data_IF_590616827821
#
_entry.id   IF_590616827821
#
_cell.length_a   1.000
_cell.length_b   1.000
_cell.length_c   1.000
_cell.angle_alpha   90.00
_cell.angle_beta   90.00
_cell.angle_gamma   90.00
#
_symmetry.space_group_name_H-M   'P 1'
#
loop_
_entity.id
_entity.type
_entity.pdbx_description
1 polymer ?
#
# COMPACT_ATOMS: atom_id res chain seq x y z
N UNK A 1 -18.46 10.95 1.85
CA UNK A 1 -19.76 11.48 2.98
C UNK A 1 -19.50 11.12 4.02
N UNK A 2 -19.74 10.24 4.93
CA UNK A 2 -19.66 9.62 5.61
C UNK A 2 -18.30 9.70 6.97
N UNK A 3 -17.23 9.85 6.72
CA UNK A 3 -16.25 10.12 7.30
C UNK A 3 -16.44 11.65 7.57
N UNK A 4 -16.83 12.23 6.90
CA UNK A 4 -16.93 13.74 6.83
C UNK A 4 -17.99 14.06 7.93
N UNK A 5 -19.04 13.51 7.97
CA UNK A 5 -19.94 13.51 8.80
C UNK A 5 -19.77 13.19 10.37
N UNK A 6 -19.07 11.77 9.81
CA UNK A 6 -18.79 11.74 11.71
C UNK A 6 -17.62 12.51 12.16
N UNK A 7 -16.87 13.42 11.47
CA UNK A 7 -15.78 13.93 12.05
C UNK A 7 -16.75 15.57 11.94
N UNK A 8 -17.33 15.48 11.61
CA UNK A 8 -18.17 16.96 12.28
C UNK A 8 -19.25 17.18 13.24
N UNK A 9 -19.60 15.62 13.63
CA UNK A 9 -20.36 15.18 14.68
C UNK A 9 -19.24 14.77 16.17
N UNK A 10 -17.91 15.15 15.79
CA UNK A 10 -17.27 14.99 17.26
C UNK A 10 -16.56 13.51 16.93
N UNK A 11 -16.38 12.44 16.02
CA UNK A 11 -16.19 11.39 16.29
C UNK A 11 -14.72 11.30 15.43
N UNK A 12 -13.83 10.45 15.82
CA UNK A 12 -12.98 9.51 15.01
C UNK A 12 -13.11 8.45 14.19
N UNK A 13 -12.28 8.26 13.07
CA UNK A 13 -12.89 8.12 11.73
C UNK A 13 -11.87 6.89 11.54
N UNK A 14 -12.33 5.27 11.41
CA UNK A 14 -11.86 4.79 10.73
C UNK A 14 -12.46 3.88 9.49
N UNK A 15 -11.77 4.32 7.85
CA UNK A 15 -12.30 3.50 7.13
C UNK A 15 -11.45 2.54 6.62
N UNK A 16 -12.48 2.37 6.08
CA UNK A 16 -11.86 0.85 4.59
C UNK A 16 -10.99 1.68 3.31
N UNK A 17 -10.46 1.15 2.64
CA UNK A 17 -8.98 1.15 1.62
C UNK A 17 -9.72 1.11 0.22
N UNK A 18 -10.05 2.06 -0.39
CA UNK A 18 -9.17 3.62 -0.18
C UNK A 18 -10.22 4.37 0.84
N UNK A 19 -9.62 5.52 1.34
CA UNK A 19 -10.40 6.18 1.98
C UNK A 19 -11.17 7.47 1.31
N UNK A 20 -10.71 7.73 -0.37
CA UNK A 20 -11.34 8.31 -0.86
C UNK A 20 -10.93 7.64 -2.49
N UNK A 21 -12.04 8.18 -3.40
CA UNK A 21 -11.95 7.60 -4.70
C UNK A 21 -12.00 8.93 -5.86
N UNK A 22 -11.51 10.04 -5.03
CA UNK A 22 -11.98 11.08 -5.82
C UNK A 22 -10.37 12.29 -5.32
N UNK A 23 -9.64 13.47 -6.22
CA UNK A 23 -9.34 14.11 -5.53
C UNK A 23 -9.66 15.43 -4.67
N UNK A 24 -10.99 15.44 -5.31
CA UNK A 24 -12.39 16.27 -4.32
C UNK A 24 -12.12 15.89 -2.76
N UNK A 25 -12.74 14.78 -2.57
CA UNK A 25 -13.04 14.03 -1.50
C UNK A 25 -11.47 13.99 -0.70
N UNK A 26 -10.83 13.66 -1.18
CA UNK A 26 -9.26 13.53 -0.81
C UNK A 26 -9.00 15.10 0.22
N UNK A 27 -9.72 16.69 -0.62
CA UNK A 27 -9.15 17.31 0.08
C UNK A 27 -10.57 18.00 0.95
N UNK A 28 -11.72 17.35 0.81
CA UNK A 28 -13.07 17.28 1.80
C UNK A 28 -12.17 16.97 2.80
N UNK A 29 -11.65 15.53 2.61
CA UNK A 29 -11.50 14.82 3.92
C UNK A 29 -10.52 15.52 4.74
N UNK A 30 -9.29 16.24 4.45
CA UNK A 30 -8.50 16.93 4.95
C UNK A 30 -8.92 17.88 5.41
N UNK A 31 -9.65 19.25 4.51
CA UNK A 31 -10.49 20.73 5.34
C UNK A 31 -11.37 20.31 6.50
N UNK A 32 -11.57 19.10 6.54
CA UNK A 32 -13.05 18.79 7.82
C UNK A 32 -12.09 18.10 8.95
N UNK A 33 -11.43 17.15 8.57
CA UNK A 33 -10.47 16.75 9.87
C UNK A 33 -9.01 18.02 10.75
N UNK A 34 -8.62 18.88 9.91
CA UNK A 34 -8.49 20.19 10.09
C UNK A 34 -8.85 21.31 11.07
N UNK A 35 -10.34 21.03 10.62
CA UNK A 35 -11.33 22.02 11.14
C UNK A 35 -11.72 21.76 12.46
N UNK A 36 -11.76 20.12 12.46
CA UNK A 36 -12.68 19.64 13.40
C UNK A 36 -11.65 18.73 14.44
N UNK A 37 -10.62 18.50 14.50
CA UNK A 37 -9.23 18.21 14.83
C UNK A 37 -9.69 16.61 15.43
N UNK A 38 -10.34 15.76 14.17
CA UNK A 38 -10.26 14.76 14.48
C UNK A 38 -9.73 13.57 13.98
N UNK A 39 -9.13 12.38 13.87
CA UNK A 39 -8.53 11.30 13.28
C UNK A 39 -9.22 11.20 12.47
N UNK A 40 -9.00 10.46 11.01
CA UNK A 40 -9.30 10.14 10.15
C UNK A 40 -8.08 8.74 9.46
N UNK A 41 -8.13 7.50 9.98
CA UNK A 41 -7.13 6.76 9.49
C UNK A 41 -7.77 5.68 8.41
N UNK A 42 -7.15 5.50 7.35
CA UNK A 42 -7.45 4.35 6.37
C UNK A 42 -6.91 3.41 6.78
N UNK A 43 -7.48 1.85 7.27
CA UNK A 43 -7.01 0.77 7.84
C UNK A 43 -6.45 -0.83 6.84
N UNK A 44 -5.07 0.50 6.56
CA UNK A 44 -4.09 -0.17 5.23
C UNK A 44 -3.86 -1.29 6.25
N UNK A 45 -4.23 -2.88 6.07
CA UNK A 45 -3.58 -3.79 6.98
C UNK A 45 -2.23 -3.89 6.88
N UNK A 46 -1.40 -4.08 5.42
CA UNK A 46 -0.62 -4.44 4.89
C UNK A 46 0.87 -4.40 5.57
N UNK A 47 0.50 -2.53 5.79
CA UNK A 47 1.24 -2.10 6.90
C UNK A 47 1.80 -2.78 8.01
N UNK A 48 1.11 -3.54 8.43
CA UNK A 48 1.38 -4.18 10.02
C UNK A 48 1.41 -5.91 9.66
N UNK A 49 1.85 -6.16 8.05
CA UNK A 49 2.34 -7.65 8.22
C UNK A 49 3.66 -8.09 8.68
N UNK A 50 3.52 -9.30 9.03
CA UNK A 50 5.05 -9.54 9.78
C UNK A 50 6.51 -9.40 8.54
N UNK A 51 6.01 -9.15 7.88
CA UNK A 51 7.11 -9.15 6.27
C UNK A 51 7.22 -8.16 5.95
N UNK A 52 6.39 -7.00 5.98
CA UNK A 52 6.58 -5.64 6.11
C UNK A 52 6.99 -4.77 6.79
N UNK A 53 6.56 -4.97 8.55
CA UNK A 53 7.47 -4.84 9.54
C UNK A 53 8.50 -5.64 9.42
N UNK A 54 9.43 -6.37 9.51
CA UNK A 54 10.03 -7.13 9.37
C UNK A 54 11.55 -5.87 8.13
N UNK A 55 11.01 -5.61 7.16
CA UNK A 55 11.56 -4.79 5.89
C UNK A 55 11.59 -2.76 6.87
N UNK A 56 10.34 -2.85 7.48
CA UNK A 56 10.54 -1.67 7.50
C UNK A 56 12.16 -1.37 9.14
N UNK A 57 11.88 -2.40 10.05
CA UNK A 57 12.91 -2.38 10.94
C UNK A 57 14.67 -2.51 10.23
N UNK A 58 14.59 -3.48 9.48
CA UNK A 58 15.70 -3.34 8.68
C UNK A 58 16.37 -2.22 8.13
N UNK A 59 15.06 -1.07 7.29
CA UNK A 59 15.53 -0.07 6.58
C UNK A 59 15.89 0.92 7.84
N UNK A 60 15.65 1.13 9.30
CA UNK A 60 15.36 2.10 10.04
C UNK A 60 16.76 1.64 11.03
N UNK A 61 17.18 0.44 10.77
CA UNK A 61 18.58 0.06 11.25
C UNK A 61 19.54 0.08 9.96
N UNK A 62 19.36 0.90 8.87
CA UNK A 62 20.43 0.95 7.65
C UNK A 62 21.15 0.22 7.50
N UNK A 63 20.11 -1.12 7.12
CA UNK A 63 20.36 -2.12 6.77
C UNK A 63 20.54 -2.22 5.13
N UNK A 64 19.68 -1.18 4.16
CA UNK A 64 19.17 -1.25 3.21
C UNK A 64 20.12 0.07 2.80
N UNK A 65 20.96 0.68 3.50
CA UNK A 65 21.37 2.23 2.76
C UNK A 65 20.13 3.14 2.51
N UNK A 66 20.68 3.76 1.15
CA UNK A 66 19.29 4.79 0.35
C UNK A 66 18.98 4.13 -0.08
N UNK A 67 17.45 4.18 -0.52
CA UNK A 67 16.79 3.43 -1.00
C UNK A 67 16.68 4.16 -2.23
N UNK A 68 16.39 3.34 -3.70
CA UNK A 68 16.42 4.31 -5.36
C UNK A 68 15.26 3.98 -5.57
N UNK A 69 14.71 2.73 -5.53
CA UNK A 69 13.78 2.26 -6.10
C UNK A 69 13.13 0.97 -5.14
N UNK A 70 11.53 0.92 -5.32
CA UNK A 70 10.80 0.16 -4.69
C UNK A 70 9.89 -0.51 -5.92
N UNK A 71 9.05 -1.67 -5.80
CA UNK A 71 7.92 -1.87 -6.41
C UNK A 71 7.14 -2.72 -5.21
N UNK A 72 5.80 -2.25 -5.70
CA UNK A 72 4.47 -3.24 -5.05
C UNK A 72 3.37 -3.39 -5.82
N UNK A 73 2.25 -3.91 -5.24
CA UNK A 73 1.28 -4.59 -6.18
C UNK A 73 0.07 -4.75 -5.20
N UNK A 74 -0.95 -5.04 -6.16
CA UNK A 74 -2.34 -5.53 -5.84
C UNK A 74 -2.24 -6.80 -6.95
N UNK A 75 -1.90 -8.06 -6.97
CA UNK A 75 -2.03 -8.97 -7.78
C UNK A 75 -2.83 -10.30 -7.02
N UNK A 76 -3.72 -10.56 -8.06
CA UNK A 76 -5.00 -11.82 -7.09
C UNK A 76 -6.04 -11.71 -8.05
N UNK A 77 -5.98 -13.38 -8.34
CA UNK A 77 -7.22 -13.42 -9.24
C UNK A 77 -8.49 -13.28 -8.81
N UNK A 78 -9.44 -12.37 -8.83
CA UNK A 78 -10.84 -12.12 -8.74
C UNK A 78 -12.01 -12.17 -9.20
N UNK A 79 -11.87 -13.16 -9.86
CA UNK A 79 -12.99 -13.32 -11.45
C UNK A 79 -13.78 -13.79 -11.02
N UNK A 80 -13.55 -14.86 -9.89
CA UNK A 80 -15.02 -15.82 -9.43
C UNK A 80 -15.46 -14.66 -8.42
N UNK A 81 -14.87 -13.50 -7.53
CA UNK A 81 -15.42 -12.63 -6.50
C UNK A 81 -16.41 -11.60 -7.17
N UNK A 82 -15.66 -11.03 -8.35
CA UNK A 82 -16.34 -10.00 -9.37
C UNK A 82 -17.73 -10.61 -10.14
N UNK A 83 -17.58 -11.99 -10.45
CA UNK A 83 -18.40 -11.95 -11.23
C UNK A 83 -19.74 -12.63 -10.07
N UNK A 84 -19.51 -12.71 -8.96
CA UNK A 84 -20.30 -13.23 -8.16
C UNK A 84 -21.85 -12.10 -7.44
N UNK A 85 -23.30 -12.89 -7.53
CA UNK A 85 -24.28 -11.92 -7.88
C UNK A 85 -24.13 -10.98 -6.31
N UNK A 86 -23.85 -11.37 -5.37
CA UNK A 86 -23.83 -10.95 -4.03
C UNK A 86 -22.82 -10.59 -3.26
N UNK A 87 -21.71 -11.29 -3.67
CA UNK A 87 -20.63 -10.87 -2.54
C UNK A 87 -19.62 -9.73 -2.33
N UNK A 88 -20.05 -8.76 -3.56
CA UNK A 88 -20.28 -7.16 -3.57
C UNK A 88 -21.68 -6.75 -3.75
N UNK A 89 -21.58 -5.96 -2.75
CA UNK A 89 -23.35 -5.54 -2.89
C UNK A 89 -23.59 -5.14 -4.03
N UNK A 90 -24.59 -5.39 -5.24
CA UNK A 90 -24.73 -4.76 -6.41
C UNK A 90 -23.85 -4.56 -7.48
N UNK A 91 -22.78 -5.81 -7.13
CA UNK A 91 -21.77 -5.92 -8.14
C UNK A 91 -20.77 -4.55 -8.01
N UNK A 92 -20.40 -3.57 -7.20
CA UNK A 92 -19.97 -2.15 -7.28
C UNK A 92 -19.12 -2.40 -7.72
N UNK A 93 -17.92 -3.74 -7.43
CA UNK A 93 -17.01 -3.46 -8.15
C UNK A 93 -16.66 -3.78 -9.28
N UNK A 94 -17.67 -4.91 -9.91
CA UNK A 94 -17.51 -5.27 -11.31
C UNK A 94 -18.03 -4.02 -12.04
N UNK A 95 -19.03 -3.19 -11.72
CA UNK A 95 -19.32 -2.40 -12.23
C UNK A 95 -17.50 -0.83 -12.52
N UNK A 96 -17.27 -0.77 -11.40
CA UNK A 96 -15.89 -0.01 -11.60
C UNK A 96 -14.97 -0.49 -12.68
N UNK A 97 -14.95 -2.11 -12.85
CA UNK A 97 -14.16 -2.61 -14.08
C UNK A 97 -14.97 -2.13 -14.90
N UNK A 98 -15.89 -2.55 -15.47
CA UNK A 98 -16.58 -1.83 -16.54
C UNK A 98 -16.81 -0.89 -17.16
N UNK A 99 -16.69 0.27 -16.35
CA UNK A 99 -16.70 1.80 -16.48
C UNK A 99 -15.32 2.73 -16.73
N UNK A 100 -14.79 1.86 -15.67
CA UNK A 100 -12.97 2.68 -15.76
C UNK A 100 -11.58 1.76 -16.09
N UNK A 101 -10.76 2.59 -16.08
CA UNK A 101 -9.47 2.17 -16.35
C UNK A 101 -8.06 2.60 -15.22
N UNK A 102 -7.67 2.19 -14.84
CA UNK A 102 -6.83 2.27 -14.16
C UNK A 102 -5.89 1.47 -13.07
N UNK A 103 -5.54 1.90 -12.20
CA UNK A 103 -5.12 1.02 -10.99
C UNK A 103 -6.03 1.45 -9.69
N UNK A 104 -6.94 0.19 -9.41
CA UNK A 104 -8.16 0.54 -8.50
C UNK A 104 -7.68 -0.01 -7.34
N UNK A 105 -7.17 -0.67 -6.76
CA UNK A 105 -6.21 -0.93 -5.71
C UNK A 105 -4.68 -0.97 -5.11
N UNK A 106 -4.80 0.57 -5.07
CA UNK A 106 -3.39 1.23 -4.86
C UNK A 106 -2.40 0.72 -3.24
N UNK A 107 -3.43 0.91 -1.99
CA UNK A 107 -3.01 0.88 -1.26
C UNK A 107 -2.10 -0.34 -0.71
N UNK A 108 -2.37 -1.37 -0.31
CA UNK A 108 -1.63 -2.94 -0.42
C UNK A 108 -0.20 -2.63 -0.50
N UNK A 109 -0.25 -2.22 -2.30
CA UNK A 109 1.53 -2.26 -2.53
C UNK A 109 2.21 -1.21 -1.71
N UNK A 110 1.23 0.12 -2.03
CA UNK A 110 1.88 1.35 -1.71
C UNK A 110 1.68 1.73 -0.14
N UNK A 111 0.87 1.22 0.62
CA UNK A 111 1.22 2.08 1.74
C UNK A 111 2.33 1.36 2.67
N UNK A 112 3.08 -0.17 2.90
CA UNK A 112 4.49 0.05 3.44
C UNK A 112 5.39 0.20 2.58
N UNK A 113 5.32 0.57 1.24
CA UNK A 113 6.89 1.11 0.70
C UNK A 113 6.63 2.23 0.78
N UNK A 114 5.42 3.63 1.18
CA UNK A 114 5.64 4.68 1.97
C UNK A 114 6.17 5.01 3.34
N UNK A 115 6.13 3.66 4.34
CA UNK A 115 6.57 3.82 4.89
C UNK A 115 8.31 3.61 5.17
N UNK A 116 8.48 2.04 3.99
CA UNK A 116 10.28 2.46 3.54
C UNK A 116 10.82 3.84 2.83
N UNK A 117 9.77 4.66 2.56
CA UNK A 117 10.62 5.92 1.71
C UNK A 117 10.22 6.82 2.54
N UNK A 118 9.78 6.87 4.07
CA UNK A 118 9.52 8.12 4.48
C UNK A 118 8.61 9.14 3.78
N UNK A 119 7.52 8.76 2.77
CA UNK A 119 6.23 9.51 2.25
C UNK A 119 5.80 10.50 3.39
N UNK A 120 5.55 11.66 3.13
CA UNK A 120 4.68 12.01 4.31
C UNK A 120 5.90 12.94 5.24
N UNK A 121 7.02 12.47 5.43
CA UNK A 121 8.17 12.37 6.37
C UNK A 121 9.43 12.56 6.25
N UNK A 122 9.42 13.74 5.32
CA UNK A 122 10.90 13.89 4.51
C UNK A 122 10.83 13.53 3.01
N UNK A 123 10.01 12.94 2.41
CA UNK A 123 9.53 12.65 1.00
C UNK A 123 8.43 12.72 0.63
N UNK A 124 8.04 13.01 -0.72
CA UNK A 124 6.52 13.07 -0.96
C UNK A 124 6.56 12.39 -2.71
N UNK A 125 5.17 12.12 -2.70
CA UNK A 125 5.50 12.02 -4.08
C UNK A 125 5.24 13.07 -5.32
N UNK A 126 5.76 13.16 -6.63
CA UNK A 126 5.99 14.18 -7.43
C UNK A 126 4.77 14.20 -8.14
N UNK A 127 5.03 13.32 -9.20
CA UNK A 127 4.22 12.77 -10.34
C UNK A 127 4.23 11.34 -10.62
N UNK A 128 3.52 10.72 -11.59
CA UNK A 128 3.29 9.77 -12.37
C UNK A 128 2.84 9.73 -13.44
N UNK A 129 3.08 8.28 -13.72
CA UNK A 129 2.45 7.81 -15.15
C UNK A 129 2.17 6.22 -15.16
N UNK A 130 1.25 6.15 -15.67
CA UNK A 130 0.37 5.07 -15.22
C UNK A 130 -0.47 4.39 -17.36
N UNK A 131 -0.06 2.92 -17.36
CA UNK A 131 -0.37 2.75 -18.61
C UNK A 131 -0.90 0.63 -17.71
N UNK A 132 -1.97 0.83 -19.02
CA UNK A 132 -2.74 -0.37 -18.84
C UNK A 132 -2.50 -1.34 -20.07
N UNK A 133 -2.49 -2.50 -19.63
CA UNK A 133 -2.64 -3.45 -20.87
C UNK A 133 -4.33 -3.74 -21.30
N UNK A 134 -4.33 -4.46 -23.17
CA UNK A 134 -5.75 -4.41 -23.03
C UNK A 134 -6.46 -5.67 -22.04
N UNK A 135 -7.80 -5.43 -22.30
CA UNK A 135 -8.43 -6.54 -21.13
C UNK A 135 -9.03 -7.46 -21.99
N UNK A 136 -8.60 -8.25 -21.43
CA UNK A 136 -8.87 -10.26 -21.88
C UNK A 136 -9.75 -11.12 -20.69
N UNK A 137 -9.02 -11.02 -19.91
CA UNK A 137 -9.14 -11.87 -18.65
C UNK A 137 -10.80 -12.21 -18.54
N UNK A 138 -11.23 -11.11 -17.65
CA UNK A 138 -12.35 -10.97 -17.36
C UNK A 138 -13.89 -10.94 -18.08
N UNK A 139 -13.59 -10.66 -19.33
CA UNK A 139 -14.32 -10.39 -20.18
C UNK A 139 -14.60 -12.11 -20.59
N UNK A 140 -13.38 -12.86 -20.83
CA UNK A 140 -13.45 -14.15 -21.13
C UNK A 140 -14.19 -15.42 -19.98
N UNK A 141 -14.24 -14.78 -18.69
CA UNK A 141 -14.54 -15.38 -17.50
C UNK A 141 -15.88 -15.33 -17.54
N UNK A 142 -16.20 -13.81 -18.11
CA UNK A 142 -17.43 -13.47 -17.81
C UNK A 142 -18.37 -14.33 -19.13
N UNK A 143 -18.05 -14.46 -20.44
CA UNK A 143 -18.54 -15.26 -21.71
C UNK A 143 -18.84 -16.52 -21.07
N UNK A 144 -17.83 -17.40 -20.13
CA UNK A 144 -17.92 -18.69 -19.77
C UNK A 144 -19.33 -18.76 -18.35
N UNK A 145 -19.33 -17.65 -17.80
CA UNK A 145 -20.08 -17.95 -17.05
C UNK A 145 -21.54 -17.51 -17.34
N UNK A 146 -21.54 -17.06 -18.69
CA UNK A 146 -22.81 -16.53 -19.29
C UNK A 146 -23.69 -15.02 -18.25
N UNK A 147 -22.37 -14.28 -17.99
CA UNK A 147 -22.80 -13.08 -17.30
C UNK A 147 -23.46 -12.19 -18.00
N UNK A 148 -24.63 -11.07 -17.45
CA UNK A 148 -25.00 -10.20 -18.25
C UNK A 148 -24.36 -9.40 -18.53
N UNK A 149 -22.77 -8.89 -17.91
CA UNK A 149 -22.02 -7.60 -18.37
C UNK A 149 -20.44 -8.58 -18.57
N UNK A 150 -20.18 -8.18 -20.14
CA UNK A 150 -19.49 -9.24 -20.84
C UNK A 150 -17.94 -8.28 -21.25
N UNK A 151 -18.46 -7.22 -21.32
CA UNK A 151 -17.50 -5.86 -21.69
C UNK A 151 -16.78 -5.10 -20.35
N UNK A 152 -15.58 -4.99 -20.58
CA UNK A 152 -15.19 -4.20 -19.35
C UNK A 152 -14.01 -3.16 -20.11
N UNK A 153 -13.52 -2.13 -19.57
CA UNK A 153 -12.79 -0.78 -19.80
C UNK A 153 -11.45 -1.02 -19.02
N UNK A 154 -11.38 -1.55 -17.77
CA UNK A 154 -10.07 -1.98 -17.45
C UNK A 154 -9.29 -3.23 -17.63
N UNK A 155 -8.06 -2.42 -18.07
CA UNK A 155 -7.18 -3.55 -18.58
C UNK A 155 -6.86 -4.87 -17.39
N UNK A 156 -6.68 -6.04 -18.18
CA UNK A 156 -5.85 -7.06 -16.85
C UNK A 156 -4.75 -6.62 -16.18
N UNK A 157 -3.91 -5.66 -16.57
CA UNK A 157 -2.76 -5.46 -15.97
C UNK A 157 -2.97 -3.35 -15.84
N UNK A 158 -1.90 -3.24 -15.11
CA UNK A 158 -2.24 -1.86 -14.45
C UNK A 158 -0.61 -1.96 -14.15
N UNK A 159 0.32 -0.87 -14.93
CA UNK A 159 1.56 -0.63 -14.65
C UNK A 159 1.59 1.11 -13.73
N UNK A 160 1.78 1.37 -12.67
CA UNK A 160 1.76 2.87 -12.67
C UNK A 160 3.21 2.83 -11.75
N UNK A 161 4.33 3.62 -12.64
CA UNK A 161 5.40 4.39 -12.09
C UNK A 161 5.01 5.94 -11.29
N UNK A 162 5.24 6.26 -10.35
CA UNK A 162 5.62 6.88 -9.39
C UNK A 162 7.02 7.56 -9.17
N UNK A 163 7.24 8.59 -9.43
CA UNK A 163 8.69 9.26 -8.97
C UNK A 163 8.49 10.36 -7.64
N UNK A 164 9.39 10.54 -6.64
CA UNK A 164 9.28 11.28 -5.52
C UNK A 164 10.09 12.60 -5.75
N UNK A 165 9.76 13.45 -4.66
CA UNK A 165 10.04 14.76 -5.16
C UNK A 165 11.92 14.34 -4.55
N UNK A 166 12.48 13.76 -4.27
CA UNK A 166 13.72 12.92 -3.69
C UNK A 166 14.58 12.41 -4.79
N UNK A 167 13.55 11.92 -6.20
CA UNK A 167 14.40 11.19 -7.01
C UNK A 167 14.13 9.65 -7.17
N UNK A 168 13.70 9.37 -5.73
CA UNK A 168 13.15 7.78 -5.81
C UNK A 168 12.11 7.56 -6.61
N UNK A 169 11.83 6.30 -7.29
CA UNK A 169 11.02 5.53 -8.17
C UNK A 169 9.85 4.39 -7.43
N UNK A 170 8.98 4.31 -7.78
CA UNK A 170 7.76 3.53 -7.63
C UNK A 170 7.38 2.70 -8.52
N UNK A 171 7.47 1.52 -8.49
CA UNK A 171 6.58 0.66 -9.62
C UNK A 171 5.58 0.27 -8.71
N UNK A 172 3.97 0.20 -9.19
CA UNK A 172 3.14 -0.24 -8.70
C UNK A 172 1.76 -0.65 -9.49
N UNK A 173 1.96 -1.83 -9.56
CA UNK A 173 0.87 -3.12 -10.33
C UNK A 173 -0.49 -3.43 -10.02
N UNK A 174 -1.15 -3.64 -10.70
CA UNK A 174 -2.38 -3.86 -10.55
C UNK A 174 -3.17 -4.46 -11.89
N UNK A 175 -3.57 -6.13 -11.11
CA UNK A 175 -3.80 -7.23 -11.88
C UNK A 175 -5.15 -7.85 -10.72
N UNK A 176 -6.54 -8.27 -11.52
CA UNK A 176 -7.28 -8.96 -10.76
C UNK A 176 -8.04 -9.78 -11.24
N UNK A 177 -7.81 -10.02 -12.60
CA UNK A 177 -8.62 -10.07 -13.92
C UNK A 177 -7.60 -11.64 -14.08
N UNK A 178 -6.21 -11.75 -14.01
CA UNK A 178 -5.45 -13.27 -14.42
C UNK A 178 -5.37 -13.69 -13.41
N UNK A 179 -5.77 -15.38 -13.77
CA UNK A 179 -5.52 -16.30 -13.01
C UNK A 179 -3.90 -16.41 -12.58
N UNK A 180 -3.87 -16.68 -11.04
CA UNK A 180 -2.66 -16.54 -10.82
C UNK A 180 -2.43 -16.75 -9.21
N UNK A 181 -1.78 -16.57 -8.33
CA UNK A 181 -1.19 -16.90 -6.93
C UNK A 181 -1.33 -15.31 -6.32
N UNK A 182 -1.59 -14.73 -5.45
CA UNK A 182 -1.73 -13.24 -5.04
C UNK A 182 -0.38 -12.82 -4.63
N UNK A 183 0.29 -11.57 -4.59
CA UNK A 183 1.07 -11.31 -4.49
C UNK A 183 1.04 -9.60 -4.28
N UNK A 184 1.86 -9.28 -3.67
CA UNK A 184 2.29 -7.64 -3.57
C UNK A 184 3.41 -6.82 -3.60
N UNK A 185 4.08 -8.26 -4.72
CA UNK A 185 5.75 -8.17 -4.62
C UNK A 185 6.89 -7.64 -3.83
N UNK A 186 6.42 -6.40 -3.14
CA UNK A 186 6.93 -5.96 -1.87
C UNK A 186 8.54 -5.97 -2.22
N UNK A 187 9.11 -5.11 -3.42
CA UNK A 187 10.64 -4.93 -3.61
C UNK A 187 11.17 -3.77 -3.33
N UNK A 188 12.42 -4.43 -2.62
CA UNK A 188 12.73 -2.78 -2.06
C UNK A 188 14.26 -3.06 -2.64
N UNK A 189 15.41 -1.87 -3.14
CA UNK A 189 16.56 -1.88 -3.86
C UNK A 189 17.18 -0.31 -3.72
N UNK A 190 17.77 -0.74 -2.65
CA UNK A 190 18.97 -0.01 -1.73
C UNK A 190 20.12 -0.01 -1.79
N UNK A 191 21.26 0.95 -1.60
CA UNK A 191 22.50 1.09 -1.53
C UNK A 191 23.42 -0.25 -1.59
N UNK A 192 22.86 -0.64 -0.19
CA UNK A 192 23.31 -1.75 0.41
C UNK A 192 22.81 -3.29 0.62
N UNK A 193 20.95 -3.12 0.51
CA UNK A 193 20.63 -4.51 0.11
C UNK A 193 19.41 -4.55 -0.82
N UNK A 194 19.11 -5.43 -1.12
CA UNK A 194 17.74 -5.53 -2.00
C UNK A 194 16.98 -6.68 -1.35
N UNK A 195 15.71 -6.51 -1.31
CA UNK A 195 14.51 -7.21 -0.82
C UNK A 195 13.59 -7.65 -2.27
N UNK A 196 13.08 -8.99 -2.40
CA UNK A 196 12.11 -9.13 -3.20
C UNK A 196 11.16 -10.16 -2.76
N UNK A 197 10.00 -9.71 -2.47
CA UNK A 197 9.09 -10.60 -1.89
C UNK A 197 8.28 -11.41 -2.91
N UNK A 198 7.68 -12.32 -2.38
CA UNK A 198 6.53 -13.61 -3.40
C UNK A 198 7.37 -14.74 -4.33
N UNK A 199 8.36 -15.28 -3.95
CA UNK A 199 9.25 -15.72 -2.34
C UNK A 199 9.92 -14.22 -2.06
N UNK A 200 10.19 -14.28 -0.62
CA UNK A 200 10.71 -13.21 -0.24
C UNK A 200 12.28 -13.88 0.23
N UNK A 201 12.83 -12.66 -0.34
CA UNK A 201 14.59 -13.11 -0.71
C UNK A 201 15.58 -12.30 -0.35
N UNK A 202 16.55 -12.08 0.36
CA UNK A 202 17.43 -11.00 0.59
C UNK A 202 18.80 -10.91 -0.22
N UNK A 203 19.25 -9.95 -0.28
CA UNK A 203 20.69 -10.03 -1.04
C UNK A 203 21.00 -8.63 -0.38
N UNK A 204 22.45 -8.68 0.47
CA UNK A 204 22.90 -7.87 1.31
C UNK A 204 24.68 -7.74 0.72
N UNK A 205 24.98 -6.42 0.18
CA UNK A 205 26.48 -6.38 -0.40
C UNK A 205 27.20 -6.28 0.66
N UNK A 206 28.67 -7.06 0.41
CA UNK A 206 29.84 -7.68 1.23
C UNK A 206 29.35 -8.62 1.92
N UNK A 207 28.16 -9.06 1.88
CA UNK A 207 27.94 -10.35 2.73
C UNK A 207 28.82 -12.16 1.89
N UNK A 208 29.54 -12.00 0.55
CA UNK A 208 29.76 -12.84 -0.07
C UNK A 208 31.15 -12.39 -0.43
N UNK A 209 32.42 -12.92 -0.41
CA UNK A 209 33.50 -12.92 -0.80
C UNK A 209 33.37 -13.14 -2.44
N UNK A 210 32.41 -13.42 -3.43
CA UNK A 210 32.27 -14.01 -4.78
C UNK A 210 32.22 -12.26 -5.02
N UNK A 211 33.21 -11.77 -6.49
CA UNK A 211 33.28 -10.93 -7.21
C UNK A 211 32.09 -10.54 -8.24
N UNK A 212 30.96 -11.10 -8.33
CA UNK A 212 29.86 -10.91 -9.08
C UNK A 212 28.49 -11.12 -8.52
N UNK A 213 28.44 -11.02 -7.30
CA UNK A 213 26.98 -10.64 -6.27
C UNK A 213 25.81 -11.30 -6.80
N UNK A 214 25.60 -12.37 -7.93
CA UNK A 214 24.38 -12.59 -8.33
C UNK A 214 23.67 -13.59 -7.43
N UNK A 215 23.88 -13.96 -6.31
CA UNK A 215 23.19 -15.16 -5.55
C UNK A 215 22.26 -14.30 -4.70
N UNK A 216 20.81 -14.13 -4.29
CA UNK A 216 20.40 -14.55 -3.39
C UNK A 216 21.22 -15.17 -1.83
N UNK A 217 21.33 -14.57 -0.61
CA UNK A 217 21.43 -14.88 0.90
C UNK A 217 20.63 -16.36 0.52
N UNK A 218 21.41 -17.17 1.09
CA UNK A 218 21.38 -19.08 1.57
C UNK A 218 20.41 -18.38 2.45
N UNK A 219 19.23 -19.68 2.63
CA UNK A 219 18.54 -19.99 3.73
C UNK A 219 18.85 -19.62 5.14
N UNK A 220 20.00 -20.47 5.46
CA UNK A 220 20.56 -20.22 7.13
C UNK A 220 21.00 -18.65 7.25
N UNK A 221 21.37 -17.68 6.11
CA UNK A 221 21.84 -16.53 6.39
C UNK A 221 20.57 -15.85 6.36
N UNK A 222 19.51 -15.72 5.61
CA UNK A 222 18.50 -15.19 5.45
C UNK A 222 17.59 -15.37 6.74
N UNK A 223 17.68 -16.86 7.48
CA UNK A 223 16.97 -16.66 8.55
C UNK A 223 18.07 -15.91 9.90
N UNK A 224 19.48 -15.69 9.98
CA UNK A 224 19.54 -14.86 10.89
C UNK A 224 19.28 -13.45 10.86
N UNK A 225 19.03 -12.72 9.30
CA UNK A 225 18.41 -11.46 9.31
C UNK A 225 17.09 -11.58 9.53
N UNK A 226 16.39 -12.24 9.28
CA UNK A 226 14.61 -12.50 9.64
C UNK A 226 14.91 -12.45 11.38
N UNK A 227 15.24 -13.02 12.22
CA UNK A 227 15.72 -13.19 13.54
C UNK A 227 16.08 -11.51 14.43
N UNK A 228 17.13 -11.38 13.96
CA UNK A 228 17.53 -10.34 14.01
C UNK A 228 17.18 -8.77 14.42
N UNK A 229 16.25 -8.82 13.15
CA UNK A 229 15.40 -7.71 12.36
C UNK A 229 14.05 -8.32 12.48
N UNK A 230 13.54 -8.69 12.90
CA UNK A 230 12.26 -8.94 14.22
C UNK A 230 11.51 -8.04 14.27
N UNK A 231 10.66 -7.00 13.95
CA UNK A 231 10.13 -6.23 14.45
C UNK A 231 9.34 -6.15 15.94
N UNK A 232 10.18 -5.33 17.08
CA UNK A 232 9.49 -5.58 18.63
C UNK A 232 8.08 -5.97 18.96
N UNK A 233 7.17 -5.24 17.95
CA UNK A 233 5.80 -5.31 18.40
C UNK A 233 5.35 -6.63 17.86
N UNK A 234 5.91 -7.29 17.22
CA UNK A 234 5.70 -9.00 16.79
C UNK A 234 5.59 -9.71 17.85
N UNK A 235 7.33 -9.42 17.92
CA UNK A 235 7.33 -10.14 19.23
C UNK A 235 6.83 -10.05 20.57
N UNK A 236 6.31 -8.89 21.11
CA UNK A 236 5.31 -8.40 22.22
C UNK A 236 4.06 -8.90 21.98
N UNK A 237 3.58 -8.67 20.64
CA UNK A 237 1.61 -9.59 20.64
C UNK A 237 1.92 -11.11 20.45
N UNK A 238 2.96 -11.34 19.98
CA UNK A 238 3.14 -13.14 20.04
C UNK A 238 3.23 -13.42 21.37
N UNK A 239 3.30 -12.84 22.66
CA UNK A 239 3.31 -13.05 24.23
C UNK A 239 2.27 -12.50 24.70
N UNK A 240 1.71 -12.00 24.24
CA UNK A 240 0.47 -11.46 24.80
C UNK A 240 -0.67 -11.56 24.41
N UNK A 241 -1.16 -12.08 23.07
CA UNK A 241 -2.11 -12.57 22.34
C UNK A 241 -2.54 -14.15 21.48
N UNK A 242 -3.09 -15.28 22.38
CA UNK A 242 -3.52 -16.66 21.49
C UNK A 242 -3.84 -15.89 19.67
N UNK A 243 -4.65 -15.10 19.78
CA UNK A 243 -5.17 -14.66 19.02
C UNK A 243 -4.05 -13.94 17.75
N UNK A 244 -3.42 -13.61 17.89
CA UNK A 244 -2.46 -13.07 17.26
C UNK A 244 -2.28 -13.29 15.78
N UNK A 245 -3.13 -14.46 15.12
CA UNK A 245 -2.80 -14.95 13.61
C UNK A 245 -4.02 -14.75 13.49
N UNK A 246 -5.28 -14.00 13.86
CA UNK A 246 -6.72 -13.85 13.35
C UNK A 246 -6.68 -12.02 12.43
N UNK A 247 -7.65 -12.45 11.52
CA UNK A 247 -7.53 -11.65 10.42
C UNK A 247 -5.97 -11.06 10.13
N UNK A 248 -6.48 -11.77 8.46
CA UNK A 248 -5.40 -11.61 7.73
C UNK A 248 -3.86 -12.09 8.01
N UNK A 249 -3.98 -13.08 8.61
CA UNK A 249 -2.73 -13.65 9.28
C UNK A 249 -2.08 -12.62 10.62
N UNK A 250 -2.93 -12.14 11.22
CA UNK A 250 -2.31 -10.83 12.19
C UNK A 250 -2.48 -9.52 11.75
N UNK A 251 -2.20 -9.59 10.77
CA UNK A 251 -2.11 -8.12 10.19
C UNK A 251 -3.32 -6.90 10.69
N UNK A 252 -4.00 -7.87 10.77
CA UNK A 252 -5.60 -6.86 11.15
C UNK A 252 -5.48 -6.41 12.81
N UNK A 253 -5.18 -7.24 13.55
CA UNK A 253 -4.87 -7.65 15.08
C UNK A 253 -4.04 -6.67 15.53
N UNK A 254 -2.61 -6.42 14.67
CA UNK A 254 -1.62 -5.25 14.89
C UNK A 254 -2.09 -4.24 14.72
N UNK A 255 -2.86 -4.29 13.38
CA UNK A 255 -3.08 -2.45 12.79
C UNK A 255 -4.41 -2.06 13.99
N UNK A 256 -5.22 -3.02 14.50
CA UNK A 256 -6.07 -2.43 15.22
C UNK A 256 -5.52 -1.73 16.65
N UNK A 257 -4.96 -3.02 17.49
CA UNK A 257 -3.84 -2.90 18.75
C UNK A 257 -3.24 -1.66 18.18
N UNK A 258 -2.91 -0.83 17.48
CA UNK A 258 -2.26 -0.11 17.33
C UNK A 258 -3.06 1.40 17.23
N UNK A 259 -3.99 1.06 16.41
CA UNK A 259 -4.68 2.35 16.81
C UNK A 259 -5.63 2.90 17.86
N UNK A 260 -5.78 1.64 18.61
CA UNK A 260 -6.10 1.82 19.91
C UNK A 260 -5.07 2.19 20.86
N UNK A 261 -3.68 1.80 20.82
CA UNK A 261 -2.86 2.30 21.50
C UNK A 261 -2.68 3.97 21.60
N UNK A 262 -2.77 4.18 20.34
CA UNK A 262 -2.28 5.58 19.64
C UNK A 262 -3.13 6.54 20.63
N UNK A 263 -4.75 6.12 20.41
CA UNK A 263 -5.74 6.88 20.79
C UNK A 263 -5.56 7.20 22.09
N UNK A 264 -5.73 5.85 22.84
CA UNK A 264 -5.46 6.03 24.25
C UNK A 264 -4.17 6.89 24.68
N UNK A 265 -3.23 6.73 23.90
CA UNK A 265 -2.03 7.51 24.67
C UNK A 265 -1.96 8.88 24.20
N UNK A 266 -2.77 9.47 23.57
CA UNK A 266 -2.76 10.41 22.82
C UNK A 266 -1.58 10.80 21.43
N UNK A 267 -0.78 9.98 21.24
CA UNK A 267 -0.26 9.53 20.19
C UNK A 267 -1.06 9.85 18.93
N UNK A 268 0.38 10.66 17.65
CA UNK A 268 -0.36 10.34 16.76
C UNK A 268 -0.51 8.99 15.87
N UNK A 269 -1.69 9.22 15.08
CA UNK A 269 -1.72 7.38 14.45
C UNK A 269 -0.35 7.07 13.49
N UNK A 270 0.06 5.97 13.43
CA UNK A 270 0.91 5.33 12.06
C UNK A 270 0.51 5.60 10.84
N UNK A 271 -0.87 5.65 10.53
CA UNK A 271 -1.16 6.23 9.37
C UNK A 271 -2.25 7.19 9.89
N UNK A 272 -1.72 8.36 9.33
CA UNK A 272 -2.40 9.67 9.20
C UNK A 272 -3.40 9.81 8.01
N UNK A 273 -4.37 11.14 8.24
CA UNK A 273 -5.19 11.11 6.94
C UNK A 273 -4.55 11.59 6.04
N UNK A 274 -3.03 12.05 5.92
CA UNK A 274 -2.27 12.69 4.86
C UNK A 274 -1.76 11.51 3.91
N UNK A 275 -1.33 10.31 4.98
CA UNK A 275 -1.02 9.07 4.46
C UNK A 275 -2.23 8.85 3.65
N UNK A 276 -3.24 8.57 4.43
CA UNK A 276 -4.56 7.97 4.01
C UNK A 276 -4.77 8.46 2.24
N UNK A 277 -4.83 9.78 2.24
CA UNK A 277 -5.28 10.24 0.89
C UNK A 277 -4.35 10.60 -0.14
N UNK A 278 -2.87 10.35 0.06
CA UNK A 278 -2.16 9.97 -0.50
C UNK A 278 -2.01 9.24 -1.06
N UNK A 279 -1.88 8.61 -0.75
CA UNK A 279 -1.82 6.64 -1.46
C UNK A 279 -3.26 6.43 -2.11
N UNK A 280 -4.31 6.91 -1.29
CA UNK A 280 -5.79 6.79 -2.39
C UNK A 280 -5.80 7.71 -3.51
N UNK A 281 -5.23 8.48 -3.51
CA UNK A 281 -5.32 9.59 -4.98
C UNK A 281 -4.51 9.37 -6.27
N UNK A 282 -3.57 7.96 -5.56
CA UNK A 282 -3.34 7.42 -6.93
C UNK A 282 -4.52 6.68 -8.06
N UNK A 283 -5.11 5.98 -7.41
CA UNK A 283 -6.22 5.85 -7.95
C UNK A 283 -6.88 6.82 -9.48
N UNK A 284 -7.56 7.81 -8.83
CA UNK A 284 -7.81 8.70 -9.76
C UNK A 284 -7.20 9.40 -11.03
N UNK A 285 -5.81 9.68 -10.19
CA UNK A 285 -4.47 9.87 -11.08
C UNK A 285 -4.32 9.22 -11.52
N UNK A 286 -4.18 7.82 -12.20
CA UNK A 286 -3.79 6.55 -12.51
C UNK A 286 -4.52 6.63 -13.45
N UNK A 287 -5.79 6.95 -13.34
CA UNK A 287 -7.04 6.86 -14.46
C UNK A 287 -6.87 8.23 -15.37
N UNK A 288 -6.01 9.02 -14.67
CA UNK A 288 -6.43 10.28 -15.62
C UNK A 288 -5.06 10.30 -16.56
N UNK A 289 -4.30 9.67 -16.60
CA UNK A 289 -3.13 9.11 -17.23
C UNK A 289 -3.14 7.78 -17.86
N UNK A 290 -3.93 6.72 -17.74
CA UNK A 290 -4.35 6.00 -18.97
C UNK A 290 -5.15 6.85 -19.69
N UNK A 291 -5.97 7.26 -19.70
CA UNK A 291 -7.24 8.61 -20.29
C UNK A 291 -6.14 9.17 -21.39
N UNK A 292 -5.09 9.77 -21.03
CA UNK A 292 -4.29 11.22 -21.48
C UNK A 292 -3.19 10.11 -22.00
N UNK A 293 -3.49 8.79 -22.50
CA UNK A 293 -1.86 8.13 -23.13
C UNK A 293 -1.10 7.94 -22.31
N UNK A 294 -1.23 7.83 -21.32
CA UNK A 294 0.21 7.89 -20.37
C UNK A 294 0.84 8.77 -19.78
N UNK A 295 0.16 9.97 -20.31
CA UNK A 295 1.04 11.26 -20.11
C UNK A 295 1.21 11.11 -18.41
N UNK A 296 2.40 12.36 -18.08
CA UNK A 296 2.74 12.07 -16.73
C UNK A 296 1.45 13.10 -15.89
N UNK A 297 1.34 12.76 -14.81
CA UNK A 297 0.37 13.42 -14.26
C UNK A 297 1.04 14.21 -13.07
N UNK A 298 0.68 15.34 -12.52
CA UNK A 298 1.58 15.70 -11.04
C UNK A 298 0.72 15.31 -10.08
N UNK A 299 1.44 14.97 -9.15
CA UNK A 299 0.12 14.62 -8.00
C UNK A 299 0.55 15.67 -6.40
N UNK A 300 -0.85 16.55 -6.01
CA UNK A 300 -1.30 17.06 -5.56
C UNK A 300 -0.31 16.69 -3.84
N UNK A 301 -0.08 18.08 -3.68
CA UNK A 301 0.55 17.98 -2.50
C UNK A 301 -0.17 18.23 -1.08
N UNK A 302 -1.13 17.22 -0.42
CA UNK A 302 -1.81 17.26 0.35
C UNK A 302 -1.41 17.94 1.63
N UNK A 303 -0.36 18.48 2.19
CA UNK A 303 0.53 18.14 3.69
C UNK A 303 1.10 19.84 3.02
N UNK A 304 0.23 20.63 2.24
CA UNK A 304 0.80 22.08 1.98
C UNK A 304 2.89 22.15 2.38
N UNK A 305 3.43 21.22 2.03
CA UNK A 305 4.89 21.08 2.28
C UNK A 305 5.48 21.15 3.76
N UNK A 306 4.46 20.56 4.53
CA UNK A 306 5.06 20.43 5.78
C UNK A 306 5.79 18.42 5.76
N UNK A 307 5.57 17.87 5.11
CA UNK A 307 6.24 16.62 4.38
C UNK A 307 7.35 17.11 4.96
N UNK A 308 8.26 17.81 4.75
CA UNK A 308 9.74 18.50 4.41
C UNK A 308 9.94 18.59 6.50
N UNK A 309 9.42 18.52 7.08
CA UNK A 309 9.55 18.94 8.55
C UNK A 309 8.98 17.98 9.21
N UNK A 310 8.15 17.32 9.12
CA UNK A 310 7.64 15.87 10.08
C UNK A 310 8.36 14.96 10.22
N UNK A 311 8.71 14.36 11.46
CA UNK A 311 9.50 13.58 11.77
C UNK A 311 9.02 11.80 11.35
N UNK A 312 10.72 11.02 11.19
CA UNK A 312 10.36 9.66 10.45
C UNK A 312 9.70 8.99 11.49
N UNK A 313 8.70 7.68 10.71
CA UNK A 313 7.99 6.80 11.16
C UNK A 313 8.80 6.32 13.01
N UNK A 314 8.77 6.66 14.12
CA UNK A 314 9.57 6.12 14.86
C UNK A 314 8.57 5.21 15.90
N UNK A 315 7.06 5.85 15.60
CA UNK A 315 6.34 4.96 16.79
C UNK A 315 6.17 3.69 17.14
N UNK A 316 6.26 3.35 15.66
CA UNK A 316 6.13 1.77 15.89
C UNK A 316 7.33 1.04 16.46
N UNK A 317 8.52 1.76 16.94
CA UNK A 317 9.55 1.12 17.47
C UNK A 317 9.46 1.69 18.88
N UNK A 318 8.63 2.19 19.61
CA UNK A 318 8.72 2.63 20.76
C UNK A 318 7.18 1.95 21.24
N UNK A 319 7.58 0.76 22.03
CA UNK A 319 6.51 0.25 22.81
C UNK A 319 6.47 0.24 23.90
#
# INVERSE_FOLDING_TARGET
PMAVYAMENGKHVGSEVPVASSIEDCWSLIQTAERTKKHCMMMENCNYNEEELWILNMIQEDVFGDITHTEGAYLHDLRALLLHDTYYEGQWRLHEHAERNGNFYTTHGLGPISFYLNIGRGDTFSHLTSMSSRELNLSSAAKQANHPIQSYKCGDMNNTLIKTEKGKTILLQFDVHTGRPYSRINKVVGTKAVHDGYPSRLYIEGEKPEYWGHNWLKEEEYKKYRSKYQHPIINKLKKISKGFKQGHGGMDFVMIYRLVRCLNLGLPLDINLYDSVMWSSITPLSELSVATNSQSIKIPDFTAGTWKDNSKLEIMRKI
#
